data_IF_653915463609
#
_entry.id   IF_653915463609
#
_cell.length_a   1.000
_cell.length_b   1.000
_cell.length_c   1.000
_cell.angle_alpha   90.00
_cell.angle_beta   90.00
_cell.angle_gamma   90.00
#
_symmetry.space_group_name_H-M   'P 1'
#
loop_
_entity.id
_entity.type
_entity.pdbx_description
1 polymer ?
#
# COMPACT_ATOMS: atom_id res chain seq x y z
N UNK A 1 15.46 -1.36 -3.37
CA UNK A 1 15.32 -0.47 -3.88
C UNK A 1 13.87 -0.03 -3.52
N UNK A 2 14.51 1.50 -3.30
CA UNK A 2 12.70 2.29 -2.96
C UNK A 2 12.36 3.19 -4.08
N UNK A 3 11.51 2.97 -4.60
CA UNK A 3 10.88 3.96 -5.67
C UNK A 3 9.84 5.02 -4.80
N UNK A 4 9.86 6.06 -5.37
CA UNK A 4 8.69 7.12 -5.33
C UNK A 4 7.81 7.17 -5.73
N UNK A 5 6.86 7.71 -5.71
CA UNK A 5 5.72 7.53 -6.44
C UNK A 5 4.07 7.66 -6.04
N UNK A 6 3.42 8.76 -6.82
CA UNK A 6 2.07 9.19 -6.87
C UNK A 6 0.89 7.30 -6.65
N UNK A 7 0.51 7.27 -5.41
CA UNK A 7 -0.40 6.45 -5.37
C UNK A 7 -1.73 6.53 -5.83
N UNK A 8 -2.33 6.11 -5.56
CA UNK A 8 -4.05 5.80 -5.88
C UNK A 8 -4.35 6.48 -4.46
N UNK A 9 -3.58 6.60 -3.50
CA UNK A 9 -4.10 7.63 -2.35
C UNK A 9 -2.65 8.63 -1.92
N UNK A 10 -1.92 8.28 -0.93
CA UNK A 10 -0.83 9.23 -0.81
C UNK A 10 0.38 9.18 -1.59
N UNK A 11 1.42 9.90 -1.56
CA UNK A 11 2.39 9.83 -2.30
C UNK A 11 3.12 8.83 -1.65
N UNK A 12 4.18 7.43 -2.24
CA UNK A 12 4.36 6.69 -1.54
C UNK A 12 5.72 6.03 -1.51
N UNK A 13 6.08 5.42 -1.08
CA UNK A 13 7.85 5.08 -0.49
C UNK A 13 7.14 3.48 -1.06
N UNK A 14 7.76 2.58 -1.76
CA UNK A 14 7.69 1.19 -2.50
C UNK A 14 8.55 0.44 -2.52
N UNK A 15 8.77 -0.97 -2.20
CA UNK A 15 9.97 -1.96 -1.79
C UNK A 15 9.72 -2.58 -1.98
N UNK A 16 10.43 -3.98 -2.40
CA UNK A 16 10.12 -5.42 -1.94
C UNK A 16 10.54 -5.93 -0.60
N UNK A 17 11.72 -4.75 -0.19
CA UNK A 17 12.55 -4.86 0.96
C UNK A 17 12.14 -4.12 2.22
N UNK A 18 11.10 -4.95 3.00
CA UNK A 18 10.69 -4.48 4.01
C UNK A 18 11.55 -3.72 5.02
N UNK A 19 12.65 -4.02 5.66
CA UNK A 19 13.80 -3.51 6.37
C UNK A 19 14.01 -2.34 5.89
N UNK A 20 13.92 -2.03 4.71
CA UNK A 20 14.37 -0.59 4.49
C UNK A 20 13.57 0.20 4.32
N UNK A 21 12.44 -0.17 4.32
CA UNK A 21 11.03 1.01 4.26
C UNK A 21 10.72 1.18 6.10
N UNK A 22 11.15 0.13 6.32
CA UNK A 22 10.77 0.45 8.06
C UNK A 22 11.83 1.23 8.55
N UNK A 23 13.34 1.19 7.94
CA UNK A 23 14.13 1.89 8.66
C UNK A 23 14.31 3.07 8.07
N UNK A 24 13.25 3.99 7.00
CA UNK A 24 13.39 5.08 6.36
C UNK A 24 12.16 5.99 7.52
N UNK A 25 11.57 5.26 8.01
CA UNK A 25 10.38 5.39 8.49
C UNK A 25 10.68 5.32 10.40
N UNK A 26 11.91 4.90 10.68
CA UNK A 26 12.24 5.13 12.42
C UNK A 26 11.11 4.01 12.91
N UNK A 27 11.31 2.89 12.40
CA UNK A 27 10.11 1.56 13.00
C UNK A 27 10.90 0.42 13.59
N UNK A 28 9.79 -0.33 13.88
CA UNK A 28 10.77 -1.81 13.66
C UNK A 28 11.18 -2.62 12.91
N UNK A 29 12.22 -3.22 12.47
CA UNK A 29 12.55 -3.67 11.15
C UNK A 29 11.52 -4.35 10.48
N UNK A 30 10.83 -5.51 11.40
CA UNK A 30 10.02 -6.36 10.81
C UNK A 30 8.82 -5.99 11.03
N UNK A 31 8.94 -4.49 11.32
CA UNK A 31 6.99 -4.12 11.00
C UNK A 31 5.90 -4.35 10.27
N UNK A 32 4.83 -4.86 10.05
CA UNK A 32 4.54 -5.57 8.50
C UNK A 32 4.12 -3.84 8.05
N UNK A 33 4.14 -4.12 6.72
CA UNK A 33 3.51 -2.98 5.73
C UNK A 33 2.46 -3.00 4.72
N UNK A 34 2.20 -2.45 4.34
CA UNK A 34 1.06 -2.45 3.05
C UNK A 34 1.59 -3.00 2.06
N UNK A 35 0.98 -4.00 1.49
CA UNK A 35 1.29 -4.66 -0.18
C UNK A 35 0.34 -4.39 -0.48
N UNK A 36 0.54 -3.59 -1.89
CA UNK A 36 0.02 -3.35 -2.62
C UNK A 36 -0.01 -3.79 -4.40
N UNK A 37 -0.49 -4.72 -4.80
CA UNK A 37 -1.36 -5.55 -6.02
C UNK A 37 -2.27 -4.30 -7.78
N UNK A 38 -2.15 -5.05 -8.27
CA UNK A 38 -2.75 -4.40 -9.49
C UNK A 38 -3.72 -5.10 -9.91
N UNK A 39 -3.54 -6.26 -9.22
CA UNK A 39 -4.73 -7.72 -9.83
C UNK A 39 -5.76 -8.60 -8.65
N UNK A 40 -6.40 -8.77 -8.88
CA UNK A 40 -7.22 -9.59 -8.04
C UNK A 40 -6.63 -10.89 -7.43
N UNK A 41 -6.00 -11.41 -8.73
CA UNK A 41 -5.35 -12.92 -8.81
C UNK A 41 -3.88 -12.55 -8.34
N UNK A 42 -3.13 -11.35 -8.30
CA UNK A 42 -2.05 -11.34 -7.41
C UNK A 42 -2.18 -11.91 -5.59
N UNK A 43 -3.36 -10.76 -5.27
CA UNK A 43 -3.99 -10.55 -3.93
C UNK A 43 -4.06 -12.28 -3.41
N UNK A 44 -4.42 -13.09 -4.01
CA UNK A 44 -4.74 -14.74 -3.88
C UNK A 44 -3.61 -15.32 -3.44
N UNK A 45 -2.16 -14.57 -3.80
CA UNK A 45 -0.80 -15.39 -3.78
C UNK A 45 -0.64 -15.08 -2.08
N UNK A 46 -1.25 -13.72 -1.68
CA UNK A 46 -0.37 -13.59 -0.10
C UNK A 46 -1.69 -13.81 1.12
N UNK A 47 -2.90 -14.52 0.61
CA UNK A 47 -3.86 -14.11 1.49
C UNK A 47 -5.40 -14.65 0.85
N UNK A 48 -6.27 -15.98 1.92
CA UNK A 48 -7.47 -16.55 1.30
C UNK A 48 -8.29 -15.28 1.12
N UNK A 49 -9.09 -14.88 0.56
CA UNK A 49 -10.19 -14.06 0.64
C UNK A 49 -11.51 -14.59 1.34
N UNK A 50 -12.22 -14.37 2.02
CA UNK A 50 -12.98 -14.86 2.92
C UNK A 50 -14.86 -14.93 1.57
N UNK A 51 -15.04 -15.81 1.08
CA UNK A 51 -16.18 -16.12 0.06
C UNK A 51 -16.85 -14.87 0.03
N UNK A 52 -17.38 -14.58 1.30
CA UNK A 52 -18.47 -13.23 1.64
C UNK A 52 -18.58 -12.08 1.03
N UNK A 53 -17.08 -11.96 1.01
CA UNK A 53 -16.76 -10.42 0.77
C UNK A 53 -15.78 -9.87 -0.63
N UNK A 54 -15.58 -11.02 -1.46
CA UNK A 54 -14.88 -11.32 -2.71
C UNK A 54 -15.56 -9.97 -3.11
N UNK A 55 -17.11 -10.23 -3.77
CA UNK A 55 -17.42 -9.20 -4.66
C UNK A 55 -17.37 -7.49 -3.96
N UNK A 56 -17.16 -7.49 -2.54
CA UNK A 56 -16.87 -6.06 -1.64
C UNK A 56 -15.29 -6.15 -1.88
N UNK A 57 -14.68 -6.45 -2.20
CA UNK A 57 -13.17 -6.53 -2.00
C UNK A 57 -12.84 -6.19 -3.87
N UNK A 58 -13.43 -6.89 -4.72
CA UNK A 58 -13.07 -6.47 -6.34
C UNK A 58 -13.78 -5.65 -6.53
N UNK A 59 -14.62 -5.01 -6.36
CA UNK A 59 -15.35 -2.93 -6.23
C UNK A 59 -14.59 -2.11 -5.34
N UNK A 60 -13.73 -2.23 -4.63
CA UNK A 60 -13.70 -1.30 -4.02
C UNK A 60 -11.81 -0.44 -4.30
N UNK A 61 -12.26 0.42 -4.30
CA UNK A 61 -11.26 1.52 -4.78
C UNK A 61 -10.58 2.38 -3.39
N UNK A 62 -9.22 2.95 -3.39
CA UNK A 62 -8.63 3.32 -2.29
C UNK A 62 -9.01 2.54 -0.77
N UNK A 63 -9.10 1.34 -1.14
CA UNK A 63 -9.58 1.01 0.64
C UNK A 63 -8.38 -0.68 0.56
N UNK A 64 -8.24 -0.47 2.07
CA UNK A 64 -7.54 -1.22 2.28
C UNK A 64 -8.09 -2.50 3.13
N UNK A 65 -7.79 -3.59 3.12
CA UNK A 65 -8.55 -4.91 3.79
C UNK A 65 -7.35 -5.43 4.81
N UNK A 66 -7.85 -5.88 5.68
CA UNK A 66 -6.55 -6.42 6.76
C UNK A 66 -7.04 -8.28 6.88
N UNK A 67 -6.78 -8.54 6.38
CA UNK A 67 -7.31 -10.29 6.16
C UNK A 67 -7.33 -11.15 7.96
N UNK A 68 -7.80 -12.62 7.99
CA UNK A 68 -7.69 -13.21 8.85
C UNK A 68 -6.09 -13.32 9.23
N UNK A 69 -4.83 -13.74 8.25
CA UNK A 69 -3.91 -13.72 8.73
C UNK A 69 -2.87 -12.52 9.04
N UNK A 70 -3.58 -11.29 9.28
CA UNK A 70 -3.07 -10.24 9.44
C UNK A 70 -1.98 -9.16 8.39
N UNK A 71 -2.35 -9.72 7.18
CA UNK A 71 -1.76 -9.06 5.84
C UNK A 71 -2.91 -7.92 5.69
N UNK A 72 -2.31 -6.86 5.71
CA UNK A 72 -2.81 -5.76 4.67
C UNK A 72 -2.08 -5.47 3.63
N UNK A 73 -3.41 -5.74 2.70
CA UNK A 73 -3.18 -5.56 1.01
C UNK A 73 -4.21 -4.57 0.62
N UNK A 74 -3.90 -3.90 -0.46
CA UNK A 74 -4.89 -3.02 -1.07
C UNK A 74 -4.28 -3.32 -2.74
N UNK A 75 -5.89 -3.66 -3.00
CA UNK A 75 -5.91 -3.70 -5.06
C UNK A 75 -6.09 -2.27 -5.29
N UNK A 76 -4.95 -1.62 -6.18
CA UNK A 76 -5.14 -0.62 -6.89
C UNK A 76 -5.54 -0.89 -8.04
N UNK A 77 -6.90 -0.06 -8.41
CA UNK A 77 -7.44 -0.07 -9.89
C UNK A 77 -7.43 1.33 -10.18
N UNK A 78 -7.61 1.52 -11.24
CA UNK A 78 -8.35 2.87 -12.59
C UNK A 78 -7.22 3.98 -12.06
N UNK A 79 -6.09 3.89 -11.87
CA UNK A 79 -4.98 4.77 -11.43
C UNK A 79 -3.73 4.29 -12.31
N UNK A 80 -2.89 5.30 -12.97
CA UNK A 80 -1.70 5.13 -13.06
C UNK A 80 -0.72 4.68 -12.60
N UNK A 81 -0.51 4.34 -11.48
CA UNK A 81 0.05 3.71 -10.07
C UNK A 81 0.16 2.19 -10.86
N UNK A 82 -1.46 1.81 -11.30
CA UNK A 82 -0.77 0.00 -12.18
C UNK A 82 0.04 -0.66 -12.57
N UNK A 83 0.32 0.87 -13.50
CA UNK A 83 1.70 0.57 -14.42
C UNK A 83 2.86 0.28 -13.60
N UNK A 84 3.20 1.18 -12.60
CA UNK A 84 4.33 0.22 -12.03
C UNK A 84 4.29 -1.20 -10.96
N UNK A 85 2.62 -1.37 -10.20
CA UNK A 85 2.44 -2.53 -10.09
C UNK A 85 2.35 -3.69 -11.12
N UNK A 86 1.78 -3.41 -12.01
CA UNK A 86 2.02 -4.73 -13.44
C UNK A 86 3.25 -4.83 -13.31
N UNK A 87 4.55 -4.50 -13.33
CA UNK A 87 5.97 -4.91 -13.94
C UNK A 87 6.73 -5.84 -12.55
N UNK A 88 5.71 -5.01 -11.08
CA UNK A 88 6.54 -5.79 -9.96
C UNK A 88 6.07 -6.52 -9.24
N UNK A 89 4.37 -6.89 -10.06
CA UNK A 89 3.27 -8.26 -9.52
C UNK A 89 2.95 -7.20 -8.16
N UNK A 90 3.34 -6.96 -7.04
CA UNK A 90 3.68 -6.79 -5.49
C UNK A 90 4.68 -5.85 -5.41
N UNK A 91 4.07 -5.00 -4.20
CA UNK A 91 5.19 -3.87 -3.41
C UNK A 91 4.70 -4.41 -2.09
N UNK A 92 5.67 -3.75 -1.21
CA UNK A 92 4.95 -2.91 0.15
C UNK A 92 5.23 -1.73 -0.26
N UNK A 93 4.16 -1.45 0.61
CA UNK A 93 3.96 0.55 0.65
C UNK A 93 3.91 1.22 1.85
N UNK A 94 4.19 2.36 2.18
CA UNK A 94 4.07 3.34 2.84
C UNK A 94 4.18 4.49 2.67
N UNK A 95 3.36 5.15 3.04
CA UNK A 95 3.34 6.70 2.99
C UNK A 95 4.87 7.30 2.76
N UNK A 96 5.04 8.47 1.92
CA UNK A 96 6.58 8.92 1.66
C UNK A 96 6.71 9.93 2.47
N UNK A 97 5.83 10.09 3.79
CA UNK A 97 6.36 10.98 5.13
C UNK A 97 7.16 11.04 5.82
N UNK A 98 7.76 12.24 6.50
CA UNK A 98 8.75 11.22 7.80
C UNK A 98 7.59 11.04 8.72
N UNK A 99 7.79 10.21 10.05
CA UNK A 99 7.02 9.34 11.03
C UNK A 99 6.32 10.08 11.40
N UNK A 100 4.83 10.28 11.36
CA UNK A 100 3.73 11.34 12.43
C UNK A 100 4.23 12.58 12.11
N UNK A 101 4.61 12.94 10.31
CA UNK A 101 4.40 14.24 9.99
C UNK A 101 3.70 14.59 8.90
N UNK A 102 3.74 15.56 8.55
CA UNK A 102 3.33 15.76 7.08
C UNK A 102 4.29 15.49 6.03
N UNK A 103 3.66 15.11 4.14
CA UNK A 103 4.35 15.40 3.52
C UNK A 103 5.70 16.49 3.25
N UNK A 104 6.93 15.62 3.33
CA UNK A 104 7.70 17.02 2.88
C UNK A 104 8.76 16.19 1.57
N UNK A 105 8.60 17.10 0.55
CA UNK A 105 9.22 16.44 -0.80
C UNK A 105 10.97 16.13 -0.68
N UNK A 106 11.50 17.23 0.24
CA UNK A 106 12.63 16.84 0.04
C UNK A 106 13.46 15.68 1.15
N UNK A 107 12.53 15.28 2.30
CA UNK A 107 12.86 14.25 2.71
C UNK A 107 12.40 12.83 1.65
N UNK A 108 10.91 13.01 0.38
CA UNK A 108 10.86 11.44 0.12
C UNK A 108 12.04 11.54 -0.70
N UNK A 109 12.35 12.88 -1.49
CA UNK A 109 13.57 12.78 -2.45
C UNK A 109 14.68 11.98 -1.64
N UNK A 110 15.07 12.61 -1.06
CA UNK A 110 16.61 12.21 -0.48
C UNK A 110 16.35 10.50 -0.04
N UNK A 111 15.19 10.44 0.28
CA UNK A 111 15.14 8.51 0.83
C UNK A 111 14.53 7.51 -0.26
N UNK A 112 14.76 8.34 -1.68
CA UNK A 112 14.48 7.39 -2.68
C UNK A 112 15.44 7.07 -3.44
N UNK A 113 15.59 5.83 -3.87
CA UNK A 113 16.45 5.52 -4.96
C UNK A 113 15.99 5.50 -6.76
N UNK A 114 14.64 5.46 -7.04
CA UNK A 114 13.91 5.99 -7.88
C UNK A 114 12.61 6.77 -7.81
N UNK A 115 12.54 8.01 -8.98
CA UNK A 115 11.90 8.60 -8.07
C UNK A 115 10.72 8.92 -9.35
N UNK A 116 9.64 7.82 -9.42
CA UNK A 116 8.46 7.80 -10.62
C UNK A 116 7.93 8.95 -10.63
N UNK A 117 7.50 9.56 -9.99
CA UNK A 117 6.72 11.02 -9.99
C UNK A 117 7.38 11.95 -9.44
N UNK A 118 7.04 13.05 -9.97
CA UNK A 118 8.13 14.52 -9.33
C UNK A 118 6.73 16.06 -8.79
N UNK A 119 5.84 15.15 -9.31
CA UNK A 119 4.51 16.06 -9.08
C UNK A 119 3.61 15.03 -7.89
N UNK A 120 3.18 15.83 -6.91
CA UNK A 120 2.24 15.03 -5.82
C UNK A 120 1.24 15.76 -5.76
N UNK A 121 -0.19 15.10 -5.84
CA UNK A 121 -1.48 15.52 -5.40
C UNK A 121 -1.43 15.21 -3.82
N UNK A 122 -1.92 16.25 -3.20
CA UNK A 122 -2.52 15.83 -1.79
C UNK A 122 -4.08 15.09 -1.75
N UNK A 123 -3.87 13.97 -1.29
CA UNK A 123 -4.87 12.67 -1.17
C UNK A 123 -4.84 12.06 0.24
N UNK A 124 -6.38 11.40 0.17
CA UNK A 124 -6.56 10.81 1.64
C UNK A 124 -5.76 9.83 1.72
N UNK A 125 -5.53 9.13 2.94
CA UNK A 125 -4.78 8.02 2.99
C UNK A 125 -6.17 6.99 2.08
N UNK A 126 -6.00 5.62 2.52
CA UNK A 126 -6.89 4.83 2.25
C UNK A 126 -7.67 4.28 3.19
N UNK A 127 -9.04 3.94 3.13
CA UNK A 127 -9.95 2.94 4.29
C UNK A 127 -9.12 1.88 4.48
N UNK A 128 -9.42 1.77 5.66
CA UNK A 128 -9.14 0.25 5.96
C UNK A 128 -10.28 -0.62 6.91
N UNK A 129 -10.36 -1.77 6.69
CA UNK A 129 -11.32 -2.46 7.21
C UNK A 129 -10.34 -4.24 7.61
N UNK A 130 -10.84 -4.89 8.29
CA UNK A 130 -10.84 -5.76 9.21
C UNK A 130 -11.63 -6.81 8.95
N UNK A 131 -11.34 -7.78 7.85
CA UNK A 131 -12.20 -9.04 7.64
C UNK A 131 -11.94 -10.20 8.09
N UNK A 132 -12.98 -10.70 8.75
CA UNK A 132 -12.87 -12.70 8.85
C UNK A 132 -13.63 -13.15 7.89
N UNK A 133 -13.85 -14.58 8.35
CA UNK A 133 -14.58 -15.50 7.58
C UNK A 133 -16.03 -14.91 7.59
N UNK A 134 -16.71 -14.15 8.69
CA UNK A 134 -18.15 -13.66 8.81
C UNK A 134 -18.46 -12.46 8.92
N UNK A 135 -17.38 -11.47 9.24
CA UNK A 135 -17.29 -10.37 10.28
C UNK A 135 -16.47 -9.07 8.95
N UNK A 136 -17.41 -7.93 8.74
CA UNK A 136 -16.60 -6.84 8.78
C UNK A 136 -16.50 -5.17 9.72
N UNK A 137 -15.23 -5.20 9.81
CA UNK A 137 -15.07 -3.92 10.77
C UNK A 137 -13.95 -2.66 10.03
N UNK A 138 -14.62 -1.54 10.48
CA UNK A 138 -14.02 0.04 10.15
C UNK A 138 -13.11 0.09 10.77
N UNK A 139 -11.45 0.10 10.51
CA UNK A 139 -10.48 0.52 11.08
C UNK A 139 -10.10 1.83 10.92
N UNK A 140 -10.25 2.53 10.02
CA UNK A 140 -9.62 3.95 9.78
C UNK A 140 -10.87 4.47 8.26
#
# INVERSE_FOLDING_TARGET
MIYLAQTDTTAGFLSKDLKKLNSIKNRPLNQPCLICVSKFKNLQNFSRVPKKYKNLIRRSKKTTFIYPNLKAIRVVKDHPHTKLLDKLEWVYSTSANPHKKAFDIEFAVANADIIIDTKFTPAQASKIYKISKTNIRRIR
#
